data_IF_446441136143
#
_entry.id   IF_446441136143
#
_cell.length_a   1.000
_cell.length_b   1.000
_cell.length_c   1.000
_cell.angle_alpha   90.00
_cell.angle_beta   90.00
_cell.angle_gamma   90.00
#
_symmetry.space_group_name_H-M   'P 1'
#
loop_
_entity.id
_entity.type
_entity.pdbx_description
1 polymer ?
#
# COMPACT_ATOMS: atom_id res chain seq x y z
N UNK A 1 8.63 24.56 -1.16
CA UNK A 1 7.56 25.26 -0.53
C UNK A 1 7.24 24.26 0.42
N UNK A 2 7.53 22.89 0.38
CA UNK A 2 6.97 21.87 1.52
C UNK A 2 7.85 22.34 2.70
N UNK A 3 9.30 22.89 2.90
CA UNK A 3 9.96 22.65 3.96
C UNK A 3 8.87 24.30 4.45
N UNK A 4 8.41 24.74 4.15
CA UNK A 4 7.56 26.22 4.12
C UNK A 4 6.25 25.60 5.05
N UNK A 5 5.93 25.00 4.74
CA UNK A 5 4.80 24.12 5.10
C UNK A 5 4.62 23.58 6.37
N UNK A 6 6.18 23.22 6.51
CA UNK A 6 6.03 21.81 7.41
C UNK A 6 6.06 22.82 9.05
N UNK A 7 6.91 23.73 8.58
CA UNK A 7 7.11 25.40 9.33
C UNK A 7 5.90 25.80 9.99
N UNK A 8 4.82 25.85 9.18
CA UNK A 8 3.18 26.30 9.43
C UNK A 8 2.92 25.57 9.92
N UNK A 9 2.94 24.22 9.37
CA UNK A 9 2.02 22.99 10.43
C UNK A 9 2.58 23.05 11.83
N UNK A 10 3.75 22.89 12.26
CA UNK A 10 4.47 23.14 13.51
C UNK A 10 4.15 24.32 14.48
N UNK A 11 3.58 25.52 13.80
CA UNK A 11 2.88 26.65 14.15
C UNK A 11 1.54 26.22 14.46
N UNK A 12 1.08 27.08 15.46
CA UNK A 12 -0.31 26.58 16.04
C UNK A 12 -1.30 27.64 16.05
N UNK A 13 -0.27 28.81 15.62
CA UNK A 13 -1.06 29.96 15.25
C UNK A 13 -1.06 30.51 13.36
N UNK A 14 -0.24 29.92 12.42
CA UNK A 14 0.16 29.63 11.54
C UNK A 14 -1.43 28.96 11.00
N UNK A 15 -1.31 29.66 9.77
CA UNK A 15 -2.85 29.44 8.57
C UNK A 15 -2.62 29.28 7.42
N UNK A 16 -1.68 30.28 6.77
CA UNK A 16 -1.12 30.43 5.75
C UNK A 16 0.54 30.91 5.68
N UNK A 17 1.04 30.83 4.43
CA UNK A 17 2.59 30.89 4.06
C UNK A 17 2.67 31.26 2.88
N UNK A 18 3.55 32.27 2.81
CA UNK A 18 4.26 32.41 1.07
C UNK A 18 5.12 32.03 1.07
N UNK A 19 5.77 31.01 -0.42
CA UNK A 19 6.74 30.24 -1.10
C UNK A 19 7.14 31.23 -2.28
N UNK A 20 8.27 31.35 -2.38
CA UNK A 20 8.71 31.90 -4.01
C UNK A 20 9.87 32.47 -3.80
N UNK A 21 10.19 32.64 -5.63
CA UNK A 21 11.75 33.33 -5.37
C UNK A 21 11.41 34.68 -6.26
N UNK A 22 11.58 35.60 -4.93
CA UNK A 22 11.63 36.85 -5.86
C UNK A 22 12.64 37.15 -6.78
N UNK A 23 12.18 37.83 -7.70
CA UNK A 23 13.36 38.58 -9.24
C UNK A 23 14.37 38.85 -8.47
N UNK A 24 15.43 38.75 -8.87
CA UNK A 24 16.96 38.98 -8.69
C UNK A 24 17.04 38.26 -7.52
N UNK A 25 15.99 37.69 -6.56
CA UNK A 25 17.08 37.11 -5.32
C UNK A 25 17.70 35.31 -5.64
N UNK A 26 18.76 35.51 -5.17
CA UNK A 26 19.34 33.73 -5.12
C UNK A 26 18.89 32.98 -4.12
N UNK A 27 17.82 33.02 -3.60
CA UNK A 27 17.23 32.29 -2.71
C UNK A 27 15.71 32.41 -2.08
N UNK A 28 15.03 31.50 -2.18
CA UNK A 28 13.78 31.23 -2.02
C UNK A 28 12.86 32.14 -0.75
N UNK A 29 12.07 33.03 -0.07
CA UNK A 29 11.39 33.28 0.59
C UNK A 29 10.47 32.19 1.25
N UNK A 30 10.40 32.06 2.37
CA UNK A 30 9.31 31.71 3.55
C UNK A 30 8.78 32.57 4.51
N UNK A 31 7.53 33.17 4.55
CA UNK A 31 7.11 33.52 5.66
C UNK A 31 5.81 32.76 5.98
N UNK A 32 5.47 32.75 7.29
CA UNK A 32 3.85 32.68 7.83
C UNK A 32 3.54 33.76 8.26
N UNK A 33 2.18 32.97 8.15
CA UNK A 33 0.90 34.41 8.73
C UNK A 33 -0.06 33.18 9.28
N UNK A 34 -0.31 34.46 10.41
CA UNK A 34 -1.41 33.59 10.89
C UNK A 34 -2.95 33.73 10.71
N UNK A 35 -3.38 34.48 9.56
CA UNK A 35 -4.15 34.49 8.62
C UNK A 35 -4.71 33.89 7.50
N UNK A 36 -6.04 33.36 7.22
CA UNK A 36 -6.28 32.69 6.04
C UNK A 36 -5.33 32.94 4.92
N UNK A 37 -5.13 32.51 3.82
CA UNK A 37 -4.24 32.71 2.56
C UNK A 37 -4.74 34.11 2.03
N UNK A 38 -6.30 33.84 1.72
CA UNK A 38 -6.71 34.96 1.01
C UNK A 38 -6.88 36.11 1.48
N UNK A 39 -7.00 36.35 3.10
CA UNK A 39 -6.32 37.54 3.74
C UNK A 39 -5.35 37.90 3.47
N UNK A 40 -3.67 37.63 3.08
CA UNK A 40 -2.93 38.27 2.86
C UNK A 40 -2.87 38.97 1.70
N UNK A 41 -1.77 39.83 1.97
CA UNK A 41 -2.20 41.23 1.34
C UNK A 41 -1.09 40.36 -0.17
N UNK A 42 -1.28 40.81 -1.50
CA UNK A 42 -1.09 40.81 -2.64
C UNK A 42 0.59 41.28 -2.45
N UNK A 43 1.90 40.10 -2.07
CA UNK A 43 3.00 40.43 -2.12
C UNK A 43 3.80 40.96 -3.36
N UNK A 44 3.35 40.77 -4.19
CA UNK A 44 3.95 40.99 -5.73
C UNK A 44 5.14 40.08 -5.89
N UNK A 45 6.23 40.74 -6.67
CA UNK A 45 7.43 39.65 -7.22
C UNK A 45 6.87 38.43 -6.98
N UNK A 46 6.62 37.14 -7.55
CA UNK A 46 7.17 36.01 -7.67
C UNK A 46 6.90 34.77 -6.29
N UNK A 47 6.23 35.93 -5.46
CA UNK A 47 5.57 35.10 -4.36
C UNK A 47 4.03 34.59 -4.07
N UNK A 48 3.66 33.19 -3.78
CA UNK A 48 2.40 32.81 -4.03
C UNK A 48 2.29 32.54 -2.72
N UNK A 49 1.02 32.23 -2.15
CA UNK A 49 0.39 32.26 -0.89
C UNK A 49 -0.33 30.95 -1.29
N UNK A 50 -0.11 29.91 0.26
CA UNK A 50 -0.49 28.71 0.57
C UNK A 50 -1.12 28.63 1.47
N UNK A 51 -2.37 28.02 1.46
CA UNK A 51 -2.79 27.89 3.02
C UNK A 51 -2.57 26.34 3.82
N UNK A 52 -2.76 26.90 4.70
CA UNK A 52 -2.22 25.52 5.49
C UNK A 52 -2.73 23.97 5.58
N UNK A 53 -3.76 23.58 5.12
CA UNK A 53 -4.69 23.06 4.82
C UNK A 53 -4.52 22.41 2.96
N UNK A 54 -3.62 23.41 2.63
CA UNK A 54 -2.88 22.62 1.04
C UNK A 54 -2.57 21.52 1.20
N UNK A 55 -2.84 20.28 0.24
CA UNK A 55 -2.55 19.45 -0.09
C UNK A 55 -0.68 18.93 -0.70
N UNK A 56 -0.51 18.19 -0.50
CA UNK A 56 1.15 17.96 -1.28
C UNK A 56 0.80 17.92 -2.65
N UNK A 57 -0.07 18.00 -3.30
CA UNK A 57 -0.80 17.92 -4.73
C UNK A 57 -0.30 19.40 -5.57
N UNK A 58 -0.53 20.71 -4.08
CA UNK A 58 -0.78 21.43 -4.26
C UNK A 58 0.60 22.45 -3.99
N UNK A 59 1.22 21.81 -3.15
CA UNK A 59 2.30 22.94 -2.90
C UNK A 59 3.70 22.13 -3.12
N UNK A 60 4.23 23.01 -4.21
CA UNK A 60 5.33 22.79 -4.82
C UNK A 60 6.62 22.26 -3.93
N UNK A 61 7.11 20.82 -4.55
CA UNK A 61 8.57 20.24 -3.75
C UNK A 61 9.71 20.67 -4.74
N UNK A 62 9.92 20.92 -5.56
CA UNK A 62 11.01 21.48 -6.32
C UNK A 62 11.83 23.00 -5.52
N UNK A 63 12.84 22.71 -5.87
CA UNK A 63 13.72 24.10 -5.77
C UNK A 63 12.91 25.62 -6.93
N UNK A 64 12.49 26.20 -6.41
CA UNK A 64 11.97 27.47 -7.20
C UNK A 64 13.19 28.26 -7.89
N UNK A 65 12.54 28.27 -9.23
CA UNK A 65 14.46 29.14 -10.33
C UNK A 65 13.32 30.29 -10.74
N UNK A 66 14.22 31.38 -11.73
CA UNK A 66 13.90 32.27 -12.16
C UNK A 66 12.72 32.40 -12.83
N UNK A 67 12.58 30.84 -14.03
CA UNK A 67 11.71 30.32 -14.84
C UNK A 67 10.43 30.17 -14.47
N UNK A 68 10.75 29.41 -13.14
CA UNK A 68 9.44 28.89 -12.07
C UNK A 68 9.56 29.44 -10.63
N UNK A 69 9.10 30.30 -10.35
CA UNK A 69 9.69 31.47 -9.05
C UNK A 69 8.58 30.78 -7.71
N UNK A 70 7.52 30.04 -8.42
CA UNK A 70 6.42 29.06 -7.26
C UNK A 70 7.30 28.04 -7.18
N UNK A 71 8.47 27.33 -8.26
CA UNK A 71 8.65 25.87 -7.66
C UNK A 71 7.65 24.81 -8.77
N UNK A 72 7.43 24.17 -8.74
CA UNK A 72 6.75 23.02 -9.77
C UNK A 72 6.75 22.12 -8.16
N UNK A 73 4.85 20.88 -8.59
CA UNK A 73 4.64 20.59 -7.96
C UNK A 73 5.08 19.09 -9.04
N UNK A 74 5.84 18.66 -8.49
CA UNK A 74 6.28 17.38 -9.03
C UNK A 74 6.14 16.61 -8.42
N UNK A 75 4.98 15.51 -8.11
CA UNK A 75 4.27 14.29 -8.01
C UNK A 75 5.75 14.03 -8.28
N UNK A 76 6.67 12.70 -7.24
CA UNK A 76 7.39 12.56 -7.31
C UNK A 76 6.87 10.97 -8.64
N UNK A 77 7.10 11.27 -9.93
CA UNK A 77 6.73 9.93 -10.88
C UNK A 77 7.52 8.99 -10.01
N UNK A 78 6.61 8.08 -10.35
CA UNK A 78 7.20 7.23 -9.58
C UNK A 78 8.45 6.25 -10.60
N UNK A 79 9.67 7.07 -10.08
CA UNK A 79 11.10 7.05 -11.38
C UNK A 79 11.13 5.63 -11.12
N UNK A 80 10.50 4.84 -12.53
CA UNK A 80 9.99 3.50 -12.36
C UNK A 80 10.89 2.46 -11.23
N UNK A 81 9.94 2.79 -9.98
CA UNK A 81 10.08 2.23 -8.94
C UNK A 81 9.81 0.63 -9.00
N UNK A 82 11.33 0.20 -8.70
CA UNK A 82 11.00 -1.39 -8.65
C UNK A 82 9.83 -2.14 -7.86
N UNK A 83 8.92 -2.02 -8.39
CA UNK A 83 7.28 -2.56 -7.66
C UNK A 83 7.22 -4.09 -8.33
N UNK A 84 6.89 -5.21 -7.23
CA UNK A 84 6.87 -6.42 -7.46
C UNK A 84 7.60 -7.35 -8.94
N UNK A 85 8.85 -6.95 -8.82
CA UNK A 85 9.81 -7.32 -9.64
C UNK A 85 10.64 -8.22 -8.92
N UNK A 86 11.33 -9.58 -9.74
CA UNK A 86 12.31 -10.12 -9.42
C UNK A 86 13.39 -9.96 -8.81
N UNK A 87 14.22 -10.30 -8.11
CA UNK A 87 15.35 -9.57 -7.26
C UNK A 87 16.37 -9.68 -8.79
N UNK A 88 17.26 -8.50 -8.89
CA UNK A 88 17.91 -8.37 -10.36
C UNK A 88 19.65 -8.41 -10.07
N UNK A 89 19.62 -8.15 -8.37
CA UNK A 89 21.23 -7.30 -8.14
C UNK A 89 22.45 -8.84 -8.28
N UNK A 90 23.46 -8.26 -8.75
CA UNK A 90 24.25 -9.21 -8.80
C UNK A 90 24.66 -9.88 -7.38
N UNK A 91 24.89 -11.53 -7.33
CA UNK A 91 25.14 -12.54 -6.75
C UNK A 91 26.23 -11.88 -5.68
N UNK A 92 25.63 -11.31 -4.09
CA UNK A 92 26.13 -11.08 -3.33
C UNK A 92 25.99 -11.30 -1.36
N UNK A 93 26.86 -12.22 -1.62
CA UNK A 93 26.09 -12.67 -0.11
C UNK A 93 26.59 -11.58 1.38
N UNK A 94 26.91 -10.44 1.10
CA UNK A 94 27.08 -9.10 1.43
C UNK A 94 25.56 -8.44 2.16
N UNK A 95 24.85 -8.60 1.04
CA UNK A 95 23.63 -7.91 0.97
C UNK A 95 22.60 -8.46 2.08
N UNK A 96 22.35 -8.69 3.24
CA UNK A 96 21.20 -8.79 4.03
C UNK A 96 20.18 -8.33 4.45
N UNK A 97 19.33 -9.22 4.82
CA UNK A 97 18.19 -7.96 5.59
C UNK A 97 18.67 -7.43 6.64
N UNK A 98 17.57 -6.72 7.25
CA UNK A 98 18.32 -6.04 8.57
C UNK A 98 17.30 -6.51 9.36
N UNK A 99 16.25 -6.83 9.18
CA UNK A 99 14.81 -7.11 9.39
C UNK A 99 14.06 -8.01 9.30
N UNK A 100 13.74 -9.17 9.38
CA UNK A 100 12.39 -10.25 9.13
C UNK A 100 10.97 -10.10 9.67
N UNK A 101 10.12 -9.02 9.77
CA UNK A 101 8.82 -8.98 10.30
C UNK A 101 8.02 -9.72 9.81
N UNK A 102 6.79 -10.80 10.94
CA UNK A 102 6.30 -11.41 10.52
C UNK A 102 4.61 -10.64 10.01
N UNK A 103 4.79 -10.86 8.84
CA UNK A 103 3.51 -9.99 8.27
C UNK A 103 3.06 -11.05 7.20
N UNK A 104 1.26 -10.76 6.80
CA UNK A 104 0.86 -11.41 5.53
C UNK A 104 0.60 -11.05 4.76
N UNK A 105 0.81 -10.06 4.28
CA UNK A 105 0.82 -9.18 2.61
C UNK A 105 1.94 -8.50 2.63
N UNK A 106 2.16 -8.21 1.14
CA UNK A 106 3.47 -7.27 0.91
C UNK A 106 3.09 -5.75 1.36
N UNK A 107 1.99 -5.14 1.02
CA UNK A 107 1.27 -3.72 1.85
C UNK A 107 1.84 -3.69 3.31
N UNK A 108 1.57 -5.56 4.16
CA UNK A 108 1.61 -4.51 5.30
C UNK A 108 3.32 -5.05 5.98
N UNK A 109 4.22 -5.11 4.93
CA UNK A 109 5.23 -5.55 4.63
C UNK A 109 6.08 -4.37 4.35
N UNK A 110 5.14 -3.26 3.22
CA UNK A 110 5.54 -1.71 2.96
C UNK A 110 5.22 -0.77 4.25
N UNK A 111 4.50 -1.34 5.27
CA UNK A 111 3.93 -0.57 6.11
C UNK A 111 5.47 -1.14 7.02
N UNK A 112 5.98 -1.75 7.37
CA UNK A 112 6.88 -1.96 8.16
C UNK A 112 8.05 -1.36 7.84
N UNK A 113 8.70 -2.02 6.34
CA UNK A 113 9.43 -0.81 5.98
C UNK A 113 9.37 0.69 5.45
N UNK A 114 7.98 1.29 5.93
CA UNK A 114 7.73 2.90 5.91
C UNK A 114 8.11 3.04 7.08
N UNK A 115 7.68 2.20 8.50
CA UNK A 115 8.36 2.80 9.96
C UNK A 115 9.55 2.87 9.83
N UNK A 116 10.38 2.24 9.34
CA UNK A 116 11.93 2.26 9.35
C UNK A 116 12.50 3.80 8.62
N UNK A 117 12.94 4.25 8.70
CA UNK A 117 14.00 5.33 8.59
C UNK A 117 15.60 4.92 7.18
N UNK A 118 15.58 3.70 7.71
CA UNK A 118 17.05 3.15 7.15
C UNK A 118 16.55 2.02 5.93
N UNK A 119 15.06 1.90 5.88
CA UNK A 119 14.76 0.71 5.29
C UNK A 119 14.72 1.63 3.36
N UNK A 120 14.91 1.06 2.93
CA UNK A 120 15.24 0.91 1.32
C UNK A 120 14.51 0.48 -0.02
N UNK A 121 14.32 -0.97 0.34
CA UNK A 121 13.59 -1.82 -0.05
C UNK A 121 13.10 -2.98 0.69
N UNK A 122 11.98 -4.00 0.57
CA UNK A 122 12.11 -5.09 0.94
C UNK A 122 11.56 -5.90 -0.53
N UNK A 123 12.18 -7.29 0.30
CA UNK A 123 11.29 -8.60 -0.35
C UNK A 123 9.67 -9.12 0.14
N UNK A 124 9.47 -9.73 -0.56
CA UNK A 124 8.07 -10.29 -0.31
C UNK A 124 7.75 -11.22 -0.68
N UNK A 125 7.07 -11.74 -0.42
CA UNK A 125 6.76 -13.78 -1.13
C UNK A 125 6.48 -14.83 -0.30
N UNK A 126 5.59 -15.96 -0.80
CA UNK A 126 5.76 -17.11 -0.45
C UNK A 126 6.78 -17.95 -1.04
N UNK A 127 7.34 -18.42 -0.22
CA UNK A 127 8.45 -19.74 -1.34
C UNK A 127 7.71 -21.07 -0.93
N UNK A 128 7.84 -21.65 -2.05
CA UNK A 128 7.32 -22.82 -2.45
C UNK A 128 7.48 -24.00 -1.87
N UNK A 129 7.90 -24.05 -0.62
CA UNK A 129 8.40 -25.01 0.55
C UNK A 129 7.86 -24.09 1.51
N UNK A 130 7.44 -23.22 2.00
CA UNK A 130 6.91 -22.52 2.96
C UNK A 130 5.23 -22.33 2.85
N UNK A 131 4.75 -22.78 4.35
CA UNK A 131 3.50 -22.15 5.03
C UNK A 131 2.71 -20.67 4.99
N UNK A 132 3.93 -19.87 5.26
CA UNK A 132 4.10 -18.47 5.38
C UNK A 132 4.90 -17.66 5.15
N UNK A 133 4.15 -16.22 4.68
CA UNK A 133 4.81 -15.75 3.51
C UNK A 133 6.18 -14.75 3.88
N UNK A 134 7.35 -14.44 3.73
CA UNK A 134 8.11 -14.11 3.83
C UNK A 134 8.41 -12.29 4.01
N UNK A 135 8.85 -11.74 4.61
CA UNK A 135 9.08 -10.06 4.62
C UNK A 135 10.32 -9.77 5.05
N UNK A 136 11.32 -9.57 3.81
CA UNK A 136 12.78 -9.34 4.59
C UNK A 136 12.74 -7.65 4.12
N UNK A 137 13.42 -6.87 5.04
CA UNK A 137 13.39 -5.47 5.13
C UNK A 137 15.37 -4.78 4.44
N UNK A 138 15.66 -4.28 3.52
CA UNK A 138 16.74 -4.14 3.14
C UNK A 138 17.26 -2.55 3.36
N UNK A 139 18.40 -2.02 3.78
CA UNK A 139 18.96 -1.35 3.42
C UNK A 139 19.45 -0.18 2.48
N UNK A 140 19.08 -1.44 1.17
CA UNK A 140 19.80 -1.03 0.12
C UNK A 140 18.92 -1.10 -1.24
N UNK A 141 19.03 -0.31 -2.33
CA UNK A 141 17.96 -0.03 -3.04
C UNK A 141 17.63 -1.26 -3.77
N UNK A 142 16.45 -1.26 -4.45
CA UNK A 142 16.14 -2.90 -4.68
C UNK A 142 17.08 -3.54 -6.15
N UNK A 143 17.81 -2.73 -6.81
CA UNK A 143 18.87 -2.74 -7.70
C UNK A 143 20.34 -3.88 -7.13
N UNK A 144 19.78 -3.59 -5.98
CA UNK A 144 21.36 -4.41 -5.13
C UNK A 144 20.69 -5.67 -4.57
N UNK A 145 19.77 -5.73 -4.36
CA UNK A 145 19.10 -7.24 -3.76
C UNK A 145 19.70 -8.63 -5.02
N UNK A 146 20.59 -9.40 -4.01
CA UNK A 146 20.87 -10.15 -5.23
C UNK A 146 20.10 -10.80 -5.91
N UNK A 147 19.76 -11.01 -7.31
CA UNK A 147 19.30 -12.57 -7.92
C UNK A 147 18.57 -13.44 -7.16
N UNK A 148 18.00 -14.08 -7.06
CA UNK A 148 17.40 -15.42 -6.34
C UNK A 148 15.88 -16.16 -6.84
N UNK A 149 15.97 -17.03 -7.00
CA UNK A 149 14.99 -18.18 -7.28
C UNK A 149 14.00 -18.38 -6.42
N UNK A 150 13.34 -18.18 -4.84
CA UNK A 150 12.80 -18.32 -4.22
C UNK A 150 11.39 -18.11 -4.14
N UNK A 151 11.11 -17.23 -5.15
CA UNK A 151 9.52 -16.73 -5.42
C UNK A 151 9.26 -15.34 -4.61
N UNK A 152 10.25 -14.69 -4.14
CA UNK A 152 10.35 -13.62 -3.37
C UNK A 152 10.44 -12.45 -4.39
N UNK A 153 9.86 -10.88 -4.54
CA UNK A 153 9.62 -10.36 -5.41
C UNK A 153 10.23 -9.15 -4.37
N UNK A 154 10.74 -8.16 -4.99
CA UNK A 154 11.28 -7.02 -4.53
C UNK A 154 10.67 -5.62 -4.73
N UNK A 155 10.48 -5.06 -3.58
CA UNK A 155 9.82 -3.75 -3.59
C UNK A 155 10.94 -2.36 -3.13
N UNK A 156 10.66 -1.36 -3.53
CA UNK A 156 11.56 -0.11 -3.46
C UNK A 156 10.06 -0.18 -2.26
N UNK A 157 10.80 1.25 -1.43
CA UNK A 157 10.79 2.22 -0.53
C UNK A 157 9.61 3.51 -1.33
N UNK A 158 8.77 3.06 -0.96
CA UNK A 158 7.47 4.28 -1.75
C UNK A 158 6.71 3.79 -2.69
N UNK A 159 7.14 2.22 -3.13
CA UNK A 159 5.80 2.02 -3.95
C UNK A 159 4.69 2.12 -3.99
N UNK A 160 4.10 2.61 -5.23
CA UNK A 160 1.94 3.28 -4.71
C UNK A 160 1.07 1.87 -4.70
N UNK A 161 0.47 2.39 -3.84
CA UNK A 161 -0.60 0.91 -3.45
C UNK A 161 -1.13 0.12 -4.78
N UNK A 162 -1.11 0.75 -5.57
CA UNK A 162 -1.73 0.25 -6.98
C UNK A 162 -0.84 -0.86 -7.46
N UNK A 163 0.24 -1.18 -7.03
CA UNK A 163 1.28 -1.53 -7.28
C UNK A 163 1.77 -2.71 -6.03
N UNK A 164 1.59 -2.74 -5.17
CA UNK A 164 1.56 -3.30 -3.90
C UNK A 164 0.47 -4.62 -4.12
N UNK A 165 0.86 -5.55 -3.62
CA UNK A 165 -0.47 -6.91 -3.05
C UNK A 165 -0.86 -6.75 -2.18
N UNK A 166 -2.03 -6.27 -1.84
CA UNK A 166 -2.96 -6.35 -1.00
C UNK A 166 -3.49 -7.85 0.01
N UNK A 167 -3.83 -8.29 -1.06
CA UNK A 167 -4.34 -9.86 -0.68
C UNK A 167 -2.55 -11.01 -0.05
N UNK A 168 -2.91 -12.03 0.94
CA UNK A 168 -2.60 -13.26 1.19
C UNK A 168 -2.01 -13.70 -0.15
N UNK A 169 -0.70 -13.94 -0.01
CA UNK A 169 -0.18 -14.79 -1.23
C UNK A 169 -0.72 -16.07 -1.00
N UNK A 170 -0.72 -17.37 -2.54
CA UNK A 170 -0.97 -18.78 -2.36
C UNK A 170 0.78 -18.82 -2.64
N UNK A 171 0.68 -20.38 -2.91
CA UNK A 171 1.72 -20.80 -4.25
C UNK A 171 1.34 -20.62 -5.45
N UNK A 172 0.31 -20.36 -5.99
CA UNK A 172 -0.36 -20.18 -6.97
C UNK A 172 0.35 -18.56 -7.76
N UNK A 173 -0.44 -17.78 -6.54
CA UNK A 173 0.16 -16.60 -6.66
C UNK A 173 1.37 -15.89 -5.41
N UNK A 174 2.37 -16.41 -5.71
CA UNK A 174 3.55 -16.11 -4.27
C UNK A 174 3.67 -14.83 -3.71
N UNK A 175 3.07 -13.88 -4.42
CA UNK A 175 3.39 -12.58 -4.14
C UNK A 175 1.62 -11.58 -3.94
N UNK A 176 0.82 -12.63 -3.81
CA UNK A 176 -0.65 -12.03 -4.23
C UNK A 176 -1.08 -10.85 -4.78
N UNK A 177 -2.58 -10.84 -5.03
CA UNK A 177 -2.91 -9.67 -5.94
C UNK A 177 -2.56 -8.41 -5.98
N UNK A 178 -2.56 -7.57 -6.60
CA UNK A 178 -2.38 -6.23 -6.36
C UNK A 178 -3.92 -5.70 -6.82
N UNK A 179 -4.10 -4.13 -6.39
CA UNK A 179 -5.67 -3.81 -5.91
C UNK A 179 -6.24 -3.59 -7.53
N UNK A 180 -5.69 -3.56 -8.76
CA UNK A 180 -5.98 -3.47 -9.51
C UNK A 180 -6.28 -4.86 -10.30
N UNK A 181 -5.70 -5.94 -10.14
CA UNK A 181 -5.97 -7.49 -10.31
C UNK A 181 -7.09 -7.99 -9.40
N UNK A 182 -7.93 -7.60 -9.16
CA UNK A 182 -9.36 -8.16 -8.75
C UNK A 182 -10.15 -8.09 -10.19
N UNK A 183 -9.75 -9.34 -10.96
CA UNK A 183 -10.45 -9.29 -12.06
C UNK A 183 -11.54 -10.32 -11.64
N UNK A 184 -12.71 -9.67 -12.09
CA UNK A 184 -14.43 -10.69 -11.58
C UNK A 184 -14.00 -12.16 -12.01
N UNK A 185 -14.29 -12.63 -10.84
CA UNK A 185 -15.20 -14.48 -10.53
C UNK A 185 -16.17 -14.24 -11.93
N UNK A 186 -16.18 -13.97 -13.22
CA UNK A 186 -16.84 -14.42 -14.00
C UNK A 186 -16.85 -15.78 -14.18
N UNK A 187 -18.23 -16.83 -13.20
CA UNK A 187 -19.02 -17.35 -13.58
C UNK A 187 -19.26 -18.11 -14.63
N UNK A 188 -18.77 -18.92 -16.03
CA UNK A 188 -18.73 -19.17 -17.30
C UNK A 188 -17.99 -20.84 -17.20
N UNK A 189 -18.37 -22.28 -16.79
CA UNK A 189 -20.06 -22.41 -17.58
C UNK A 189 -18.86 -23.25 -19.13
N UNK A 190 -17.84 -24.65 -18.57
CA UNK A 190 -17.37 -25.15 -19.55
C UNK A 190 -18.41 -26.74 -19.60
N UNK A 191 -19.20 -26.17 -19.85
CA UNK A 191 -20.42 -28.17 -20.57
C UNK A 191 -19.85 -27.75 -22.12
N UNK A 192 -18.64 -28.78 -22.87
CA UNK A 192 -18.78 -29.19 -24.44
C UNK A 192 -18.59 -30.57 -24.03
N UNK A 193 -19.35 -31.66 -24.21
CA UNK A 193 -19.35 -32.90 -24.72
C UNK A 193 -20.47 -32.83 -25.45
N UNK A 194 -20.68 -33.39 -26.47
CA UNK A 194 -21.95 -33.67 -27.38
C UNK A 194 -21.90 -34.93 -28.64
N UNK A 195 -22.81 -35.57 -28.29
CA UNK A 195 -23.49 -36.56 -29.09
C UNK A 195 -24.14 -38.06 -28.58
N UNK A 196 -25.02 -38.57 -28.48
CA UNK A 196 -25.61 -39.14 -29.51
C UNK A 196 -27.20 -39.37 -29.32
N UNK A 197 -27.92 -39.34 -30.12
CA UNK A 197 -29.61 -39.50 -30.48
C UNK A 197 -30.01 -40.76 -29.92
N UNK A 198 -31.17 -40.42 -29.48
CA UNK A 198 -31.97 -41.92 -29.50
C UNK A 198 -33.54 -41.93 -28.54
N UNK A 199 -34.85 -41.21 -29.07
CA UNK A 199 -36.02 -41.70 -28.97
C UNK A 199 -36.54 -42.16 -27.46
N UNK A 200 -37.97 -42.20 -27.53
CA UNK A 200 -38.92 -42.58 -26.66
C UNK A 200 -39.13 -42.14 -25.10
N UNK A 201 -40.50 -41.39 -24.70
CA UNK A 201 -41.62 -41.88 -24.68
C UNK A 201 -42.01 -42.23 -23.63
N UNK A 202 -43.44 -41.94 -22.80
CA UNK A 202 -44.01 -42.34 -21.93
C UNK A 202 -43.90 -41.95 -20.70
N UNK A 203 -44.76 -41.52 -19.76
CA UNK A 203 -46.37 -41.16 -18.93
C UNK A 203 -45.98 -41.06 -17.57
N UNK A 204 -47.45 -40.42 -17.30
CA UNK A 204 -48.39 -39.99 -15.69
C UNK A 204 -47.78 -40.80 -15.00
N UNK A 205 -48.04 -39.55 -13.71
CA UNK A 205 -48.77 -39.59 -12.49
C UNK A 205 -48.71 -39.35 -11.64
N UNK A 206 -48.76 -39.49 -10.44
CA UNK A 206 -49.76 -38.61 -9.73
C UNK A 206 -49.49 -37.94 -8.55
N UNK A 207 -50.62 -36.38 -8.41
CA UNK A 207 -50.89 -36.20 -6.61
C UNK A 207 -50.09 -36.70 -5.33
N UNK A 208 -50.29 -35.17 -5.11
CA UNK A 208 -50.78 -34.95 -3.51
C UNK A 208 -49.74 -35.33 -2.10
N UNK A 209 -49.86 -34.42 -1.18
CA UNK A 209 -50.60 -33.44 -0.50
C UNK A 209 -49.76 -33.54 0.31
N UNK A 210 -50.00 -31.89 0.80
CA UNK A 210 -49.97 -31.11 2.52
C UNK A 210 -49.23 -31.51 3.79
N UNK A 211 -48.78 -30.33 3.92
CA UNK A 211 -48.93 -29.76 5.45
C UNK A 211 -47.92 -30.44 6.56
N UNK A 212 -47.95 -29.55 7.59
CA UNK A 212 -47.37 -29.15 8.71
C UNK A 212 -46.19 -29.60 9.39
N UNK A 213 -45.52 -28.44 10.19
CA UNK A 213 -45.13 -28.24 11.70
C UNK A 213 -44.81 -29.22 12.63
N UNK A 214 -43.77 -29.12 12.85
CA UNK A 214 -43.19 -28.46 14.65
C UNK A 214 -42.10 -28.06 14.96
N UNK A 215 -41.66 -26.97 15.74
CA UNK A 215 -40.87 -26.98 16.67
C UNK A 215 -39.66 -28.11 17.51
N UNK A 216 -38.38 -27.84 17.81
CA UNK A 216 -38.27 -28.13 19.59
C UNK A 216 -36.67 -27.94 19.72
N UNK A 217 -36.03 -26.85 20.42
CA UNK A 217 -34.86 -27.22 20.88
C UNK A 217 -34.48 -28.13 21.78
N UNK A 218 -33.11 -28.66 21.98
CA UNK A 218 -32.09 -28.56 23.15
C UNK A 218 -30.98 -29.10 22.79
N UNK A 219 -29.78 -28.81 22.55
CA UNK A 219 -28.98 -28.35 23.72
C UNK A 219 -27.99 -28.92 24.07
N UNK A 220 -26.82 -29.07 24.42
CA UNK A 220 -25.39 -29.31 25.07
C UNK A 220 -23.99 -28.53 24.73
N UNK A 221 -23.60 -27.51 26.12
CA UNK A 221 -23.33 -27.30 26.82
C UNK A 221 -21.78 -27.74 26.81
N UNK A 222 -20.32 -27.44 27.24
CA UNK A 222 -20.06 -26.42 28.09
C UNK A 222 -18.69 -26.50 28.04
N UNK A 223 -17.70 -25.60 27.99
CA UNK A 223 -16.45 -25.61 28.94
C UNK A 223 -15.72 -24.01 28.89
N UNK A 224 -16.09 -23.04 30.24
CA UNK A 224 -15.04 -22.27 30.33
C UNK A 224 -14.04 -22.84 31.04
N UNK A 225 -12.78 -22.70 31.09
CA UNK A 225 -12.04 -22.40 31.95
C UNK A 225 -11.00 -21.25 31.78
N UNK A 226 -10.59 -20.98 33.15
CA UNK A 226 -9.41 -19.82 33.53
C UNK A 226 -8.60 -20.05 34.23
N UNK A 227 -7.41 -19.34 34.24
CA UNK A 227 -6.02 -19.82 34.81
C UNK A 227 -5.30 -18.60 35.44
N UNK A 228 -5.15 -18.04 35.52
CA UNK A 228 -4.05 -16.76 36.39
C UNK A 228 -2.80 -17.58 36.62
N UNK A 229 -1.47 -17.26 36.78
CA UNK A 229 -0.73 -16.14 37.68
C UNK A 229 0.43 -15.75 37.10
N UNK A 230 0.76 -14.90 38.06
CA UNK A 230 1.84 -13.97 38.43
C UNK A 230 2.82 -14.39 39.04
N UNK A 231 4.15 -13.75 38.52
CA UNK A 231 5.72 -13.99 38.99
C UNK A 231 5.87 -13.35 40.29
N UNK A 232 6.70 -14.26 41.19
CA UNK A 232 7.25 -13.57 42.28
C UNK A 232 8.67 -14.69 42.73
N UNK A 233 9.62 -14.40 42.76
CA UNK A 233 10.61 -15.16 44.00
C UNK A 233 11.74 -13.86 43.67
N UNK A 234 11.93 -13.61 45.09
CA UNK A 234 13.02 -12.72 45.66
C UNK A 234 13.82 -13.76 46.36
#
# INVERSE_FOLDING_TARGET
>A
AQACQKLCAADSSCKSFIFGLPANAKAPTCKLYSVPAAQVPNQGNNLYVFDKACSDKAVPNTKPTQDKPRGEVKSKAARDLVCNTAPSGASNSKIQPFATPSVKTAEKCQDACDAQASCQSFLFGLPADASAPVCKLYKVAPSKIPRRDDELYVFAKGCPAAKVPTTAPTHDEPRGQAPSEKQADDKSGTKTESKNDGKDQAQTGEKAKTSAKANNNNAAANANNAGNNEQKNN
#
